data_IF_399460538340
#
_entry.id   IF_399460538340
#
_cell.length_a   1.000
_cell.length_b   1.000
_cell.length_c   1.000
_cell.angle_alpha   90.00
_cell.angle_beta   90.00
_cell.angle_gamma   90.00
#
_symmetry.space_group_name_H-M   'P 1'
#
loop_
_entity.id
_entity.type
_entity.pdbx_description
1 polymer ?
#
# COMPACT_ATOMS: atom_id res chain seq x y z
N UNK A 1 -30.92 36.22 12.64
CA UNK A 1 -30.31 34.85 13.00
C UNK A 1 -30.59 34.53 11.44
N UNK A 2 -28.95 33.99 10.80
CA UNK A 2 -28.31 33.76 9.77
C UNK A 2 -28.47 31.84 9.93
N UNK A 3 -28.55 31.72 8.45
CA UNK A 3 -28.69 30.36 8.59
C UNK A 3 -27.52 29.57 7.96
N UNK A 4 -26.64 29.00 8.85
CA UNK A 4 -25.22 27.94 8.60
C UNK A 4 -25.35 27.54 6.98
N UNK A 5 -24.14 27.02 7.00
CA UNK A 5 -24.20 26.56 5.19
C UNK A 5 -24.00 25.17 5.45
N UNK A 6 -25.00 24.99 4.46
CA UNK A 6 -24.85 23.41 4.09
C UNK A 6 -23.36 22.64 3.19
N UNK A 7 -22.65 22.05 4.21
CA UNK A 7 -21.70 21.55 3.44
C UNK A 7 -22.33 20.09 2.52
N UNK A 8 -21.99 20.60 1.60
CA UNK A 8 -22.07 19.07 0.44
C UNK A 8 -21.05 18.37 0.13
N UNK A 9 -21.21 17.49 1.58
CA UNK A 9 -20.23 16.37 1.54
C UNK A 9 -20.45 15.53 0.24
N UNK A 10 -19.28 15.55 -0.50
CA UNK A 10 -19.52 14.99 -2.13
C UNK A 10 -19.33 13.16 -1.65
N UNK A 11 -20.25 12.94 -1.82
CA UNK A 11 -20.47 11.07 -1.72
C UNK A 11 -19.12 10.82 -2.68
N UNK A 12 -18.51 9.68 -2.33
CA UNK A 12 -17.20 9.21 -3.19
C UNK A 12 -18.38 8.12 -4.17
N UNK A 13 -18.13 8.23 -5.00
CA UNK A 13 -19.05 6.41 -5.91
C UNK A 13 -18.55 5.32 -5.63
N UNK A 14 -19.40 4.66 -4.88
CA UNK A 14 -18.55 3.42 -4.66
C UNK A 14 -17.62 2.86 -5.88
N UNK A 15 -16.39 2.68 -5.95
CA UNK A 15 -15.64 2.31 -6.61
C UNK A 15 -16.13 0.70 -7.14
N UNK A 16 -17.22 -0.05 -7.84
CA UNK A 16 -16.84 -1.53 -8.30
C UNK A 16 -15.79 -1.79 -8.56
N UNK A 17 -15.25 -2.77 -8.32
CA UNK A 17 -13.72 -3.20 -8.42
C UNK A 17 -13.45 -3.46 -9.58
N UNK A 18 -12.38 -2.56 -9.95
CA UNK A 18 -11.99 -2.60 -11.70
C UNK A 18 -11.06 -3.82 -11.98
N UNK A 19 -11.89 -4.76 -12.16
CA UNK A 19 -10.53 -5.72 -12.82
C UNK A 19 -10.32 -5.21 -13.54
N UNK A 20 -9.00 -5.42 -13.72
CA UNK A 20 -8.16 -4.44 -14.63
C UNK A 20 -7.56 -5.09 -15.91
N UNK A 21 -8.90 -4.97 -16.69
CA UNK A 21 -8.16 -4.85 -18.50
C UNK A 21 -6.77 -4.33 -18.85
N UNK A 22 -5.95 -5.05 -18.45
CA UNK A 22 -4.51 -4.32 -18.87
C UNK A 22 -4.36 -4.71 -20.29
N UNK A 23 -4.13 -3.26 -21.42
CA UNK A 23 -3.94 -3.18 -22.94
C UNK A 23 -2.41 -2.61 -22.68
N UNK A 24 -1.68 -3.62 -23.21
CA UNK A 24 0.34 -3.54 -24.00
C UNK A 24 -0.20 -3.02 -25.03
N UNK A 25 0.47 -1.83 -25.25
CA UNK A 25 1.41 -0.79 -26.47
C UNK A 25 2.88 -0.84 -26.89
N UNK A 26 3.30 -1.93 -27.10
CA UNK A 26 5.03 -2.14 -27.04
C UNK A 26 5.21 -1.06 -27.90
N UNK A 27 6.10 -0.40 -28.13
CA UNK A 27 7.48 0.06 -28.47
C UNK A 27 8.78 -0.39 -28.06
N UNK A 28 9.30 -1.16 -28.64
CA UNK A 28 10.76 -0.71 -29.17
C UNK A 28 11.62 -0.14 -29.81
N UNK A 29 12.56 0.20 -29.66
CA UNK A 29 14.36 0.55 -30.07
C UNK A 29 14.94 0.75 -28.80
N UNK A 30 15.94 0.71 -29.65
CA UNK A 30 17.73 -0.09 -29.30
C UNK A 30 18.85 1.01 -29.36
N UNK A 31 20.16 0.79 -28.62
CA UNK A 31 21.14 1.37 -28.71
C UNK A 31 21.83 2.92 -28.71
N UNK A 32 22.87 3.05 -28.21
CA UNK A 32 24.27 2.91 -28.29
C UNK A 32 25.17 3.38 -27.15
N UNK A 33 26.55 3.03 -27.59
CA UNK A 33 27.84 2.60 -27.31
C UNK A 33 28.12 3.90 -26.46
N UNK A 34 28.63 3.65 -25.26
CA UNK A 34 30.04 4.62 -24.87
C UNK A 34 31.40 3.82 -23.93
N UNK A 35 31.95 3.42 -24.65
CA UNK A 35 33.24 3.20 -24.48
C UNK A 35 34.53 4.09 -24.74
N UNK A 36 35.09 4.62 -23.58
CA UNK A 36 36.01 5.45 -23.54
C UNK A 36 36.78 5.38 -22.11
N UNK A 37 37.39 4.50 -21.81
CA UNK A 37 38.74 4.35 -20.61
C UNK A 37 40.27 4.67 -21.14
N UNK A 38 40.78 5.50 -20.77
CA UNK A 38 42.23 5.97 -21.04
C UNK A 38 43.07 5.61 -19.74
N UNK A 39 44.00 5.54 -19.36
CA UNK A 39 45.06 5.15 -18.28
C UNK A 39 46.04 6.14 -18.83
N UNK A 40 46.95 6.26 -17.48
CA UNK A 40 48.41 6.36 -17.66
C UNK A 40 48.71 7.24 -16.85
N UNK A 41 49.61 6.82 -15.30
CA UNK A 41 50.12 7.52 -14.47
C UNK A 41 51.21 7.99 -14.14
N UNK A 42 52.07 8.50 -13.28
CA UNK A 42 53.70 8.84 -12.31
C UNK A 42 53.51 9.66 -11.79
N UNK A 43 54.83 10.17 -10.78
CA UNK A 43 54.92 9.81 -9.31
C UNK A 43 55.40 11.04 -8.30
N UNK A 44 55.28 10.21 -7.11
CA UNK A 44 55.58 10.68 -6.09
C UNK A 44 56.95 11.95 -5.77
N UNK A 45 56.62 13.01 -4.97
CA UNK A 45 57.12 13.83 -4.62
C UNK A 45 56.91 13.95 -2.62
N UNK A 46 57.88 13.92 -2.30
CA UNK A 46 58.12 14.19 -0.59
C UNK A 46 58.18 15.67 -0.37
N UNK A 47 57.42 16.11 0.63
CA UNK A 47 58.03 16.82 1.84
C UNK A 47 57.16 17.71 2.96
N UNK A 48 57.32 17.75 3.70
CA UNK A 48 56.57 17.89 5.07
C UNK A 48 57.23 19.38 5.42
N UNK A 49 56.74 20.00 6.12
CA UNK A 49 55.73 21.26 6.97
C UNK A 49 55.91 22.80 6.73
N UNK A 50 55.12 23.47 6.66
CA UNK A 50 54.82 24.92 7.46
C UNK A 50 54.07 25.47 8.12
N UNK A 51 54.26 25.34 9.19
CA UNK A 51 53.32 26.29 10.29
C UNK A 51 52.97 27.17 10.06
N UNK A 52 52.20 27.86 9.73
CA UNK A 52 51.99 29.48 10.42
C UNK A 52 50.49 29.49 10.87
N UNK A 53 50.39 29.88 11.93
CA UNK A 53 49.17 30.76 13.02
C UNK A 53 48.68 31.52 12.79
N UNK A 54 47.25 31.80 12.45
CA UNK A 54 45.98 33.14 12.30
C UNK A 54 44.89 32.91 12.97
N UNK A 55 44.69 33.17 14.30
CA UNK A 55 43.38 34.04 14.42
C UNK A 55 42.66 33.43 14.32
N UNK A 56 41.64 32.57 15.18
CA UNK A 56 40.52 32.17 15.26
C UNK A 56 39.61 33.19 15.46
N UNK A 57 38.46 33.75 15.25
CA UNK A 57 36.90 34.53 15.17
C UNK A 57 36.20 33.43 16.53
N UNK A 58 35.39 34.15 17.35
CA UNK A 58 34.33 33.90 18.04
C UNK A 58 33.55 32.72 17.95
N UNK A 59 33.51 31.75 18.82
CA UNK A 59 31.99 30.96 18.83
C UNK A 59 30.97 31.41 18.65
N UNK A 60 30.28 31.77 17.82
CA UNK A 60 28.63 32.57 17.42
C UNK A 60 28.05 30.83 18.10
N UNK A 61 27.23 31.67 19.44
CA UNK A 61 26.95 30.78 20.12
C UNK A 61 25.20 30.23 19.32
N UNK A 62 25.39 29.03 18.27
CA UNK A 62 24.13 28.77 17.55
C UNK A 62 23.63 28.10 18.42
N UNK A 63 22.51 28.63 19.06
CA UNK A 63 21.13 28.29 19.66
C UNK A 63 21.07 26.69 19.01
N UNK A 64 20.78 25.99 19.81
CA UNK A 64 19.83 24.95 18.78
C UNK A 64 18.88 25.33 18.08
N UNK A 65 19.08 24.72 16.98
CA UNK A 65 17.32 24.81 16.15
C UNK A 65 16.83 23.71 16.35
N UNK A 66 15.71 24.02 17.22
CA UNK A 66 14.65 23.10 17.56
C UNK A 66 14.19 22.61 16.26
N UNK A 67 14.49 21.46 15.75
CA UNK A 67 14.37 20.39 14.84
C UNK A 67 13.00 19.68 15.63
N UNK A 68 11.73 20.15 15.50
CA UNK A 68 11.31 19.32 15.72
C UNK A 68 11.04 18.03 14.51
N UNK A 69 11.14 17.27 15.25
CA UNK A 69 11.14 15.77 14.83
C UNK A 69 9.62 15.22 14.62
N UNK A 70 8.88 16.33 14.75
CA UNK A 70 7.21 15.35 14.75
C UNK A 70 6.43 15.52 13.91
N UNK A 71 6.80 15.35 12.07
CA UNK A 71 6.00 15.00 11.42
C UNK A 71 6.14 13.64 10.63
N UNK A 72 7.36 12.98 11.19
CA UNK A 72 7.57 11.53 10.45
C UNK A 72 7.34 10.68 11.77
N UNK A 73 7.18 10.56 12.62
CA UNK A 73 6.97 9.94 13.76
C UNK A 73 5.43 10.24 14.02
N UNK A 74 4.51 10.99 13.77
CA UNK A 74 3.38 10.97 13.76
C UNK A 74 2.75 10.20 12.15
N UNK A 75 3.19 10.18 11.43
CA UNK A 75 3.47 9.77 10.01
C UNK A 75 3.04 8.00 10.05
N UNK A 76 4.43 7.76 10.64
CA UNK A 76 5.15 6.70 11.32
C UNK A 76 3.58 5.73 12.06
N UNK A 77 3.35 6.51 12.94
CA UNK A 77 2.32 5.93 13.79
C UNK A 77 0.98 5.51 13.10
N UNK A 78 0.29 6.72 12.19
CA UNK A 78 -0.40 6.79 11.65
C UNK A 78 -0.71 5.48 10.65
N UNK A 79 0.49 4.81 9.63
CA UNK A 79 0.63 3.77 9.29
C UNK A 79 0.51 2.39 9.93
N UNK A 80 1.07 2.53 10.65
CA UNK A 80 1.28 1.35 11.91
C UNK A 80 -0.35 1.48 12.25
N UNK A 81 -0.86 2.27 12.95
CA UNK A 81 -2.40 1.79 13.30
C UNK A 81 -3.25 1.71 12.52
N UNK A 82 -3.10 1.81 11.20
CA UNK A 82 -3.97 1.99 9.41
C UNK A 82 -3.77 0.43 9.54
N UNK A 83 -2.34 -0.66 9.75
CA UNK A 83 -2.12 -2.05 9.05
C UNK A 83 -2.57 -2.36 10.59
N UNK A 84 -2.22 -2.38 11.69
CA UNK A 84 -3.22 -3.12 12.59
C UNK A 84 -4.75 -2.87 12.82
N UNK A 85 -5.39 -1.63 12.66
CA UNK A 85 -6.86 -1.64 12.24
C UNK A 85 -7.36 -2.69 10.87
N UNK A 86 -6.39 -2.97 9.72
CA UNK A 86 -6.98 -3.56 8.47
C UNK A 86 -6.38 -4.96 9.44
N UNK A 87 -5.79 -5.39 9.67
CA UNK A 87 -5.31 -7.15 10.38
C UNK A 87 -6.05 -6.79 11.36
N UNK A 88 -6.69 -6.29 12.54
CA UNK A 88 -8.40 -6.41 13.26
C UNK A 88 -9.44 -6.74 12.25
N UNK A 89 -9.65 -5.91 11.37
CA UNK A 89 -11.04 -5.82 10.59
C UNK A 89 -10.86 -8.15 9.44
N UNK A 90 -9.89 -7.76 9.47
CA UNK A 90 -9.73 -9.13 8.65
C UNK A 90 -9.99 -10.21 9.78
N UNK A 91 -9.15 -10.79 11.12
CA UNK A 91 -9.69 -11.54 12.20
C UNK A 91 -10.85 -11.46 12.09
N UNK A 92 -11.80 -10.15 12.44
CA UNK A 92 -13.25 -9.64 12.89
C UNK A 92 -14.33 -10.52 12.09
N UNK A 93 -13.47 -10.22 10.80
CA UNK A 93 -14.58 -10.80 9.47
C UNK A 93 -14.65 -12.79 9.50
N UNK A 94 -13.23 -12.83 9.94
CA UNK A 94 -13.09 -14.77 9.71
C UNK A 94 -13.62 -15.20 11.04
N UNK A 95 -13.74 -14.38 11.93
CA UNK A 95 -14.34 -14.95 13.63
C UNK A 95 -15.86 -15.24 13.00
N UNK A 96 -16.75 -13.21 11.93
CA UNK A 96 -18.20 -13.82 11.97
C UNK A 96 -18.29 -14.98 10.91
N UNK A 97 -17.41 -15.61 9.63
CA UNK A 97 -17.88 -16.32 8.30
C UNK A 97 -16.94 -17.13 8.85
N UNK A 98 -17.20 -18.63 9.43
CA UNK A 98 -16.21 -19.35 9.56
C UNK A 98 -15.92 -19.97 7.98
N UNK A 99 -15.10 -20.56 7.39
CA UNK A 99 -14.89 -21.85 6.84
C UNK A 99 -15.35 -20.85 4.95
N UNK A 100 -15.10 -19.61 4.78
CA UNK A 100 -14.60 -18.23 3.60
C UNK A 100 -13.20 -18.06 3.68
N UNK A 101 -12.08 -17.61 2.52
CA UNK A 101 -11.27 -16.92 2.90
C UNK A 101 -11.53 -15.56 2.50
N UNK A 102 -10.45 -14.67 2.61
CA UNK A 102 -10.17 -13.14 2.65
C UNK A 102 -9.67 -13.04 1.32
N UNK A 103 -10.31 -12.57 0.61
CA UNK A 103 -9.74 -11.96 -0.85
C UNK A 103 -9.14 -10.76 -1.38
N UNK A 104 -10.21 -9.75 -0.08
CA UNK A 104 -9.98 -8.33 -0.43
C UNK A 104 -10.34 -7.34 1.12
N UNK A 105 -9.23 -6.34 1.27
CA UNK A 105 -9.65 -5.06 2.33
C UNK A 105 -9.31 -3.87 1.78
N UNK A 106 -10.66 -3.35 2.19
CA UNK A 106 -10.34 -1.87 1.23
C UNK A 106 -11.15 -0.47 2.51
N UNK A 107 -10.25 0.66 2.82
CA UNK A 107 -11.37 1.53 3.22
C UNK A 107 -12.45 1.89 2.60
N UNK A 108 -13.70 1.48 2.97
CA UNK A 108 -14.91 2.14 2.48
C UNK A 108 -16.12 3.10 3.27
N UNK A 109 -16.71 4.24 3.00
CA UNK A 109 -17.45 5.37 3.44
C UNK A 109 -18.67 4.66 3.58
N UNK A 110 -19.36 4.11 4.56
CA UNK A 110 -20.84 3.78 4.97
C UNK A 110 -21.54 4.86 5.42
N UNK A 111 -22.16 5.54 4.79
CA UNK A 111 -22.90 6.85 4.85
C UNK A 111 -22.21 8.11 5.98
N UNK A 112 -21.00 8.30 5.36
CA UNK A 112 -20.20 9.05 6.11
C UNK A 112 -19.39 8.72 7.20
N UNK A 113 -19.02 7.53 7.63
CA UNK A 113 -18.42 6.79 9.06
C UNK A 113 -17.40 6.10 7.79
N UNK A 114 -16.04 5.80 8.01
CA UNK A 114 -14.96 5.46 7.61
C UNK A 114 -15.23 3.61 7.94
N UNK A 115 -15.30 2.19 7.17
CA UNK A 115 -14.78 1.61 7.74
C UNK A 115 -14.01 0.79 6.61
N UNK A 116 -13.98 -0.62 7.15
CA UNK A 116 -13.19 -1.49 6.91
C UNK A 116 -13.99 -2.78 5.96
N UNK A 117 -14.49 -2.89 4.87
CA UNK A 117 -14.99 -3.62 3.90
C UNK A 117 -14.16 -4.78 3.55
N UNK A 118 -14.73 -5.85 3.60
CA UNK A 118 -13.57 -7.33 3.75
C UNK A 118 -14.29 -7.76 2.94
N UNK A 119 -13.72 -8.39 1.89
CA UNK A 119 -14.27 -8.89 1.14
C UNK A 119 -14.12 -10.69 1.04
N UNK A 120 -15.09 -11.59 1.32
CA UNK A 120 -14.85 -13.13 1.41
C UNK A 120 -15.15 -14.06 0.76
N UNK A 121 -14.50 -15.07 -0.22
CA UNK A 121 -15.27 -15.87 -1.05
C UNK A 121 -15.54 -17.36 -0.10
N UNK A 122 -16.65 -17.62 0.04
CA UNK A 122 -17.27 -19.07 0.05
C UNK A 122 -16.44 -20.75 -0.71
N UNK A 123 -16.46 -21.70 -0.53
CA UNK A 123 -15.91 -22.50 -1.32
C UNK A 123 -16.11 -23.28 -2.43
N UNK A 124 -17.44 -22.34 -2.58
CA UNK A 124 -18.83 -22.44 -3.86
C UNK A 124 -18.38 -21.68 -4.81
N UNK A 125 -17.38 -20.51 -4.70
CA UNK A 125 -16.97 -18.93 -5.07
C UNK A 125 -18.07 -18.04 -5.08
N UNK A 126 -19.23 -18.09 -4.16
CA UNK A 126 -19.47 -16.87 -3.64
C UNK A 126 -19.01 -15.60 -3.03
N UNK A 127 -19.18 -14.62 -3.26
CA UNK A 127 -18.45 -13.56 -2.39
C UNK A 127 -19.23 -12.89 -1.62
N UNK A 128 -18.90 -12.31 -0.45
CA UNK A 128 -19.77 -11.46 0.29
C UNK A 128 -18.77 -10.73 0.93
N UNK A 129 -19.37 -8.94 1.23
CA UNK A 129 -18.70 -8.08 1.66
C UNK A 129 -18.89 -8.24 3.55
N UNK A 130 -18.08 -7.72 4.29
CA UNK A 130 -17.71 -7.70 5.83
C UNK A 130 -17.73 -6.24 6.21
N UNK A 131 -18.62 -5.23 6.38
CA UNK A 131 -17.51 -4.27 6.75
C UNK A 131 -17.54 -4.02 8.03
N UNK A 132 -16.85 -3.69 8.39
CA UNK A 132 -15.84 -3.68 9.86
C UNK A 132 -15.88 -2.22 10.26
N UNK A 133 -15.62 -1.72 11.74
CA UNK A 133 -15.97 -0.48 11.91
C UNK A 133 -14.18 0.04 11.60
N UNK A 134 -13.96 1.23 11.76
CA UNK A 134 -12.62 1.96 11.55
C UNK A 134 -11.32 1.39 11.98
N UNK A 135 -11.82 0.48 13.61
CA UNK A 135 -11.00 0.26 14.27
C UNK A 135 -10.23 -1.17 13.99
N UNK A 136 -11.44 -1.71 13.52
CA UNK A 136 -11.80 -3.56 13.43
C UNK A 136 -12.21 -4.02 14.08
N UNK A 137 -12.67 -3.60 15.36
CA UNK A 137 -12.89 -4.43 16.06
C UNK A 137 -14.34 -4.65 15.97
N UNK A 138 -15.72 -4.15 15.52
CA UNK A 138 -17.08 -4.66 14.99
C UNK A 138 -17.47 -4.57 13.74
N UNK A 139 -18.17 -5.86 13.74
CA UNK A 139 -19.11 -5.82 12.51
C UNK A 139 -20.92 -4.84 12.76
N UNK A 140 -20.11 -3.99 11.31
CA UNK A 140 -21.26 -3.21 10.88
C UNK A 140 -22.10 -3.49 10.12
N UNK A 141 -21.93 -4.57 9.37
CA UNK A 141 -22.86 -4.71 8.05
C UNK A 141 -22.31 -6.17 7.63
N UNK A 142 -23.09 -6.94 6.98
CA UNK A 142 -22.73 -8.09 6.06
C UNK A 142 -23.40 -7.91 4.78
N UNK A 143 -23.00 -8.36 3.69
CA UNK A 143 -23.94 -7.87 2.45
C UNK A 143 -23.25 -9.51 1.41
N UNK A 144 -24.22 -9.44 0.94
CA UNK A 144 -24.08 -10.83 -0.14
C UNK A 144 -23.35 -9.76 -1.75
N UNK A 145 -22.80 -9.57 -2.48
CA UNK A 145 -22.52 -9.41 -3.84
C UNK A 145 -23.29 -9.96 -4.58
N UNK A 146 -24.06 -9.19 -5.02
CA UNK A 146 -25.15 -9.34 -5.95
C UNK A 146 -25.29 -9.72 -7.32
N UNK A 147 -26.07 -11.05 -7.62
CA UNK A 147 -25.73 -11.48 -9.02
C UNK A 147 -24.08 -11.89 -9.51
N UNK A 148 -23.65 -12.74 -8.92
CA UNK A 148 -22.56 -13.68 -9.37
C UNK A 148 -22.66 -14.90 -10.38
N UNK A 149 -22.18 -15.01 -11.43
CA UNK A 149 -22.74 -16.31 -12.37
C UNK A 149 -21.87 -17.37 -12.03
N UNK A 150 -21.73 -18.51 -12.87
CA UNK A 150 -21.00 -19.80 -12.65
C UNK A 150 -19.00 -18.98 -13.30
N UNK A 151 -19.28 -17.99 -14.13
CA UNK A 151 -17.71 -17.17 -14.24
C UNK A 151 -16.99 -17.18 -12.98
N UNK A 152 -17.81 -15.75 -13.00
CA UNK A 152 -17.40 -15.52 -11.51
C UNK A 152 -16.76 -15.91 -10.20
N UNK A 153 -17.87 -16.90 -9.86
CA UNK A 153 -17.61 -18.28 -9.06
C UNK A 153 -16.83 -18.83 -9.29
N UNK A 154 -16.02 -19.24 -10.15
CA UNK A 154 -15.08 -19.76 -10.87
C UNK A 154 -13.81 -19.57 -11.37
N UNK A 155 -13.60 -18.03 -11.37
CA UNK A 155 -12.81 -17.24 -11.09
C UNK A 155 -12.60 -16.81 -9.66
N UNK A 156 -12.99 -16.65 -8.48
CA UNK A 156 -12.78 -16.59 -7.14
C UNK A 156 -12.51 -17.90 -6.84
N UNK A 157 -13.02 -18.82 -6.92
CA UNK A 157 -12.43 -20.48 -6.94
C UNK A 157 -10.69 -20.28 -7.09
N UNK A 158 -10.63 -20.48 -8.38
CA UNK A 158 -9.22 -20.11 -9.18
C UNK A 158 -8.28 -19.10 -8.68
N UNK A 159 -9.21 -18.35 -7.90
CA UNK A 159 -7.74 -17.66 -7.47
C UNK A 159 -7.61 -17.99 -5.81
N UNK A 160 -8.69 -18.52 -5.00
CA UNK A 160 -8.17 -18.67 -3.44
C UNK A 160 -7.90 -20.22 -4.14
N UNK A 161 -7.78 -21.17 -4.79
CA UNK A 161 -6.72 -22.12 -4.83
C UNK A 161 -5.64 -22.09 -4.77
N UNK A 162 -5.42 -21.06 -6.31
CA UNK A 162 -4.20 -20.75 -6.42
C UNK A 162 -3.41 -19.97 -5.44
N UNK A 163 -3.54 -19.45 -4.70
CA UNK A 163 -3.09 -18.44 -3.72
C UNK A 163 -2.59 -19.23 -2.63
N UNK A 164 -0.91 -19.32 -2.06
CA UNK A 164 -0.32 -20.24 -1.32
C UNK A 164 -0.18 -19.08 0.25
N UNK A 165 -0.36 -17.63 -0.13
CA UNK A 165 -0.06 -16.60 1.03
C UNK A 165 -1.69 -15.88 1.14
N UNK A 166 -1.63 -16.03 2.41
CA UNK A 166 -3.32 -15.52 2.88
C UNK A 166 -3.20 -13.72 3.16
N UNK A 167 -4.02 -13.20 3.00
CA UNK A 167 -4.06 -11.48 3.53
C UNK A 167 -3.44 -11.04 4.37
N UNK A 168 -3.54 -11.91 5.78
CA UNK A 168 -2.05 -11.57 7.13
C UNK A 168 -0.89 -11.53 6.27
N UNK A 169 -0.25 -12.09 6.02
CA UNK A 169 1.06 -12.49 5.38
C UNK A 169 0.92 -11.58 4.37
N UNK A 170 0.30 -11.56 3.30
CA UNK A 170 -0.16 -10.39 2.64
C UNK A 170 0.42 -9.01 2.78
N UNK A 171 -0.24 -8.70 3.94
CA UNK A 171 -0.06 -7.24 4.60
C UNK A 171 1.54 -7.06 5.44
N UNK A 172 1.79 -7.81 6.13
CA UNK A 172 3.09 -8.22 7.06
C UNK A 172 4.04 -8.08 5.63
N UNK A 173 3.87 -8.84 4.42
CA UNK A 173 4.95 -8.61 3.77
C UNK A 173 4.78 -6.75 2.87
N UNK A 174 4.20 -6.17 3.22
CA UNK A 174 3.75 -4.27 2.31
C UNK A 174 5.21 -4.07 3.28
N UNK A 175 5.98 -3.43 2.12
CA UNK A 175 6.86 -2.45 2.70
C UNK A 175 6.88 -1.35 3.48
N UNK A 176 6.81 -1.10 4.60
CA UNK A 176 7.49 -0.19 5.11
C UNK A 176 7.74 1.44 4.45
N UNK A 177 7.92 1.29 3.40
CA UNK A 177 8.96 2.56 2.34
C UNK A 177 7.89 3.91 2.08
N UNK A 178 7.18 3.10 1.81
CA UNK A 178 6.03 4.15 1.59
C UNK A 178 5.95 5.40 2.76
N UNK A 179 6.19 6.50 1.89
CA UNK A 179 6.87 7.73 3.42
C UNK A 179 5.17 7.58 4.05
N UNK A 180 5.15 7.15 5.40
CA UNK A 180 3.78 7.63 6.03
C UNK A 180 2.43 6.79 5.63
N UNK A 181 2.78 5.63 4.80
CA UNK A 181 1.33 5.70 4.11
C UNK A 181 0.66 4.46 4.45
N UNK A 182 -0.29 4.79 4.06
CA UNK A 182 -1.42 3.99 4.81
C UNK A 182 -2.35 2.99 3.48
N UNK A 183 -2.58 1.73 3.94
CA UNK A 183 -3.34 0.85 3.09
C UNK A 183 -4.68 1.74 2.80
N UNK A 184 -4.93 2.08 1.55
CA UNK A 184 -6.29 2.06 1.38
C UNK A 184 -6.71 0.86 0.72
N UNK A 185 -6.54 -0.29 -0.10
CA UNK A 185 -6.67 -1.52 -0.58
C UNK A 185 -6.18 -2.76 -0.84
N UNK A 186 -6.31 -3.90 0.02
CA UNK A 186 -5.52 -4.75 -0.53
C UNK A 186 -6.19 -5.92 -1.19
N UNK A 187 -5.77 -6.44 -2.67
CA UNK A 187 -6.97 -7.49 -3.47
C UNK A 187 -6.02 -8.55 -4.14
N UNK A 188 -6.74 -9.95 -3.90
CA UNK A 188 -6.44 -10.87 -4.70
C UNK A 188 -6.81 -10.91 -5.64
N UNK A 189 -5.97 -10.75 -7.19
CA UNK A 189 -5.52 -10.59 -8.21
C UNK A 189 -5.59 -11.82 -8.91
N UNK A 190 -5.06 -11.49 -10.37
CA UNK A 190 -4.71 -11.73 -11.42
C UNK A 190 -3.98 -10.88 -12.56
N UNK A 191 -2.55 -10.74 -12.19
CA UNK A 191 -1.88 -10.00 -13.91
C UNK A 191 -1.15 -10.70 -14.56
N UNK A 192 -1.24 -11.21 -15.52
CA UNK A 192 -0.62 -11.42 -16.90
C UNK A 192 -0.48 -13.05 -16.23
N UNK A 193 -1.62 -13.67 -15.76
CA UNK A 193 -1.42 -15.30 -15.22
C UNK A 193 -0.99 -15.53 -14.21
N UNK A 194 -0.29 -15.01 -13.71
CA UNK A 194 0.08 -15.40 -11.98
C UNK A 194 -1.28 -14.49 -10.87
N UNK A 195 -1.36 -15.25 -10.16
CA UNK A 195 -2.23 -14.81 -8.70
C UNK A 195 -1.43 -13.94 -7.63
N UNK A 196 -1.85 -12.77 -7.21
CA UNK A 196 -0.95 -11.86 -6.88
C UNK A 196 -1.90 -11.01 -5.73
N UNK A 197 -1.71 -10.77 -5.13
CA UNK A 197 -2.02 -9.64 -3.90
C UNK A 197 -1.44 -8.31 -4.41
N UNK A 198 -2.49 -7.16 -5.32
CA UNK A 198 -2.22 -6.20 -5.20
C UNK A 198 -2.66 -4.60 -4.10
N UNK A 199 -2.01 -4.23 -3.56
CA UNK A 199 -2.47 -3.32 -1.99
C UNK A 199 -2.26 -1.76 -3.29
N UNK A 200 -2.99 -0.95 -2.66
CA UNK A 200 -3.31 0.73 -3.11
C UNK A 200 -2.72 1.45 -1.51
N UNK A 201 -1.22 2.01 -2.04
CA UNK A 201 -0.85 2.56 -0.46
C UNK A 201 -0.59 3.77 -0.55
N UNK A 202 -1.56 4.87 0.13
CA UNK A 202 -1.34 6.17 0.09
C UNK A 202 -0.19 7.23 1.07
N UNK A 203 0.39 7.67 0.60
CA UNK A 203 1.64 8.51 1.12
C UNK A 203 1.01 9.87 1.19
N UNK A 204 1.98 10.20 2.23
CA UNK A 204 1.10 11.49 3.36
C UNK A 204 0.54 12.58 2.28
N UNK A 205 1.19 12.64 0.98
CA UNK A 205 0.16 13.97 0.13
C UNK A 205 -1.21 13.17 -0.56
N UNK A 206 -1.40 11.70 0.30
CA UNK A 206 -3.05 11.46 -1.06
C UNK A 206 -2.43 10.84 -2.27
N UNK A 207 -1.42 10.68 -2.32
CA UNK A 207 -0.69 9.83 -3.45
C UNK A 207 -0.69 8.32 -3.59
N UNK A 208 -1.38 7.62 -4.66
CA UNK A 208 -1.52 6.11 -4.82
C UNK A 208 -0.41 5.63 -5.21
N UNK A 209 0.09 4.39 -4.33
CA UNK A 209 0.81 3.69 -4.95
C UNK A 209 0.80 2.41 -4.78
N UNK A 210 1.00 1.52 -5.86
CA UNK A 210 0.34 0.26 -6.58
C UNK A 210 1.43 -0.44 -6.09
N UNK A 211 1.72 -1.66 -4.77
CA UNK A 211 2.30 -2.94 -4.50
C UNK A 211 1.75 -3.81 -5.35
N UNK A 212 2.77 -5.06 -5.71
CA UNK A 212 2.39 -6.20 -5.93
C UNK A 212 2.91 -7.17 -5.22
N UNK A 213 2.27 -8.45 -4.60
CA UNK A 213 3.08 -9.57 -3.96
C UNK A 213 2.82 -10.65 -4.58
N UNK A 214 3.67 -11.69 -4.83
CA UNK A 214 2.97 -12.80 -5.39
C UNK A 214 2.85 -13.62 -4.63
N UNK A 215 1.24 -14.08 -4.98
CA UNK A 215 -0.05 -14.89 -3.95
C UNK A 215 0.47 -16.52 -3.64
N UNK A 216 1.68 -16.43 -4.41
CA UNK A 216 2.67 -18.33 -3.90
C UNK A 216 3.52 -17.86 -3.00
N UNK A 217 4.68 -17.27 -3.58
CA UNK A 217 5.97 -16.52 -2.73
C UNK A 217 6.05 -15.55 -1.05
N UNK A 218 4.91 -15.03 -1.87
CA UNK A 218 5.16 -13.85 -0.60
C UNK A 218 6.25 -12.74 -1.47
N UNK A 219 7.00 -12.63 -2.01
CA UNK A 219 7.71 -11.88 -2.97
C UNK A 219 7.39 -10.24 -3.21
N UNK A 220 7.29 -9.49 -3.18
CA UNK A 220 7.21 -8.61 -3.71
C UNK A 220 7.58 -7.96 -4.95
N UNK A 221 7.26 -7.61 -5.98
CA UNK A 221 7.10 -8.06 -7.38
C UNK A 221 7.72 -6.78 -8.13
N UNK A 222 6.82 -5.65 -7.89
CA UNK A 222 6.86 -4.26 -8.44
C UNK A 222 6.20 -2.91 -7.50
N UNK A 223 6.88 -1.73 -7.15
CA UNK A 223 5.91 -1.02 -6.90
C UNK A 223 6.02 -0.42 -8.34
N UNK A 224 4.70 0.15 -8.25
CA UNK A 224 4.51 1.14 -9.64
C UNK A 224 3.86 2.56 -9.16
N UNK A 225 4.31 3.83 -9.37
CA UNK A 225 4.02 5.06 -9.00
C UNK A 225 3.57 6.04 -10.30
#
# INVERSE_FOLDING_TARGET
>A
MSPAPTSLVRARPRTLARYGAGVVAGLASFALVGCGSEETPVPAASSAPATTSAAAPPPETSAPASASPSASASASSGADGNRQALLAAVATAQDQLSGTTVVSVEQDDESGQTVWQVGVVTRDGDEQDVDVSADGSEVVRTERVDRQDEADRRENRALVDDAEVDVTDAVEALPGSVDGGTVDQLELDRDRGSVVWEADVLDTDRREHEIRIDARSGDVLSDRT
#
